data_IF_382027964957
#
_entry.id   IF_382027964957
#
_cell.length_a   1.000
_cell.length_b   1.000
_cell.length_c   1.000
_cell.angle_alpha   90.00
_cell.angle_beta   90.00
_cell.angle_gamma   90.00
#
_symmetry.space_group_name_H-M   'P 1'
#
loop_
_entity.id
_entity.type
_entity.pdbx_description
1 polymer ?
#
# COMPACT_ATOMS: atom_id res chain seq x y z
N UNK A 1 21.92 23.02 12.69
CA UNK A 1 22.05 21.31 12.58
C UNK A 1 20.47 21.09 12.54
N UNK A 2 20.06 20.82 11.44
CA UNK A 2 18.73 20.69 11.33
C UNK A 2 18.82 18.65 11.15
N UNK A 3 17.85 18.06 11.60
CA UNK A 3 18.06 16.70 11.81
C UNK A 3 17.28 16.35 10.38
N UNK A 4 17.55 15.52 9.93
CA UNK A 4 17.05 15.06 8.17
C UNK A 4 16.40 13.75 8.90
N UNK A 5 15.39 14.04 8.42
CA UNK A 5 14.93 12.58 9.00
C UNK A 5 14.25 11.80 7.39
N UNK A 6 15.03 12.00 6.72
CA UNK A 6 14.90 11.82 4.96
C UNK A 6 15.36 9.90 4.88
N UNK A 7 16.08 9.80 5.74
CA UNK A 7 16.56 8.24 5.50
C UNK A 7 15.57 7.16 5.99
N UNK A 8 14.85 7.16 6.88
CA UNK A 8 14.30 6.09 7.87
C UNK A 8 12.56 5.71 7.27
N UNK A 9 12.04 6.69 6.51
CA UNK A 9 10.92 5.84 6.00
C UNK A 9 10.99 5.34 4.31
N UNK A 10 11.86 5.54 3.55
CA UNK A 10 12.03 4.65 2.31
C UNK A 10 11.99 3.18 2.21
N UNK A 11 12.17 3.15 3.57
CA UNK A 11 12.59 1.16 3.79
C UNK A 11 11.88 1.14 5.07
N UNK A 12 10.94 1.50 4.98
CA UNK A 12 9.53 0.77 5.64
C UNK A 12 9.34 -0.41 4.79
N UNK A 13 10.20 -1.67 4.95
CA UNK A 13 9.95 -3.17 4.55
C UNK A 13 8.85 -2.73 3.72
N UNK A 14 8.93 -2.96 2.64
CA UNK A 14 8.37 -3.68 1.21
C UNK A 14 8.58 -5.22 1.86
N UNK A 15 7.75 -5.65 3.16
CA UNK A 15 7.86 -7.31 2.73
C UNK A 15 6.96 -7.84 2.61
N UNK A 16 6.87 -9.07 1.76
CA UNK A 16 5.54 -9.46 1.40
C UNK A 16 5.56 -10.52 2.42
N UNK A 17 4.26 -10.87 3.04
CA UNK A 17 3.78 -12.19 3.78
C UNK A 17 3.63 -13.32 3.15
N UNK A 18 4.16 -14.63 2.78
CA UNK A 18 4.15 -15.37 2.05
C UNK A 18 2.26 -16.36 2.27
N UNK A 19 1.94 -15.50 3.64
CA UNK A 19 0.41 -16.12 3.43
C UNK A 19 -0.30 -15.42 2.05
N UNK A 20 -0.35 -13.85 2.20
CA UNK A 20 -0.59 -12.76 1.29
C UNK A 20 -0.68 -13.33 0.04
N UNK A 21 0.62 -14.23 -0.69
CA UNK A 21 0.89 -14.74 -1.89
C UNK A 21 0.45 -15.53 -2.16
N UNK A 22 0.28 -16.74 -0.84
CA UNK A 22 -0.58 -18.25 -0.88
C UNK A 22 -1.81 -17.57 -1.13
N UNK A 23 -2.41 -17.06 -0.59
CA UNK A 23 -3.98 -16.55 -1.18
C UNK A 23 -4.45 -15.89 -2.58
N UNK A 24 -3.00 -15.10 -2.58
CA UNK A 24 -3.12 -14.44 -4.26
C UNK A 24 -3.49 -15.69 -4.97
N UNK A 25 -2.52 -16.44 -4.83
CA UNK A 25 -2.03 -17.75 -6.31
C UNK A 25 -3.51 -18.88 -5.50
N UNK A 26 -3.98 -18.67 -4.90
CA UNK A 26 -5.10 -19.77 -4.37
C UNK A 26 -6.49 -19.03 -5.20
N UNK A 27 -6.46 -17.67 -4.81
CA UNK A 27 -7.21 -16.91 -5.76
C UNK A 27 -7.19 -16.70 -7.30
N UNK A 28 -6.26 -16.45 -7.89
CA UNK A 28 -5.60 -16.42 -9.24
C UNK A 28 -6.21 -18.22 -10.06
N UNK A 29 -5.80 -19.25 -9.27
CA UNK A 29 -6.85 -20.78 -9.43
C UNK A 29 -7.75 -20.64 -10.06
N UNK A 30 -8.59 -20.52 -8.71
CA UNK A 30 -9.89 -20.32 -8.95
C UNK A 30 -10.63 -19.77 -9.54
N UNK A 31 -10.11 -18.17 -10.10
CA UNK A 31 -10.74 -17.39 -11.29
C UNK A 31 -10.39 -17.42 -12.73
N UNK A 32 -9.25 -18.53 -12.55
CA UNK A 32 -8.24 -18.62 -13.85
C UNK A 32 -7.72 -17.46 -14.16
N UNK A 33 -7.63 -16.39 -13.66
CA UNK A 33 -6.21 -15.37 -13.99
C UNK A 33 -5.10 -15.92 -13.67
N UNK A 34 -4.79 -16.97 -13.27
CA UNK A 34 -3.55 -17.76 -13.30
C UNK A 34 -3.06 -18.33 -14.17
N UNK A 35 -3.87 -18.57 -15.61
CA UNK A 35 -3.21 -19.17 -16.85
C UNK A 35 -3.74 -17.85 -17.21
N UNK A 36 -3.71 -16.76 -17.79
CA UNK A 36 -3.43 -15.56 -18.32
C UNK A 36 -2.15 -14.73 -17.95
N UNK A 37 -1.93 -15.05 -16.68
CA UNK A 37 -0.66 -14.25 -16.82
C UNK A 37 0.93 -14.95 -17.23
N UNK A 38 1.86 -14.22 -17.42
CA UNK A 38 2.66 -14.77 -18.91
C UNK A 38 3.58 -16.13 -18.24
N UNK A 39 4.36 -16.42 -18.53
CA UNK A 39 5.04 -18.06 -18.13
C UNK A 39 5.48 -17.38 -17.20
N UNK A 40 6.44 -16.60 -17.00
CA UNK A 40 7.43 -16.08 -16.30
C UNK A 40 6.59 -15.80 -14.80
N UNK A 41 5.63 -14.86 -14.98
CA UNK A 41 4.89 -14.45 -13.60
C UNK A 41 4.36 -15.37 -13.39
N UNK A 42 3.97 -16.41 -13.55
CA UNK A 42 3.73 -17.73 -13.17
C UNK A 42 4.36 -18.69 -12.29
N UNK A 43 5.89 -18.71 -12.86
CA UNK A 43 6.81 -18.95 -12.08
C UNK A 43 6.70 -18.34 -11.03
N UNK A 44 7.10 -17.18 -10.94
CA UNK A 44 7.59 -15.96 -9.93
C UNK A 44 6.37 -16.58 -8.85
N UNK A 45 4.90 -16.37 -9.28
CA UNK A 45 4.26 -16.73 -8.47
C UNK A 45 4.05 -17.77 -7.71
N UNK A 46 4.44 -18.83 -8.20
CA UNK A 46 4.40 -20.32 -8.06
C UNK A 46 5.85 -20.60 -6.66
N UNK A 47 6.77 -19.94 -7.46
CA UNK A 47 8.22 -20.12 -6.43
C UNK A 47 7.83 -19.21 -5.15
N UNK A 48 7.43 -18.14 -5.17
CA UNK A 48 7.18 -17.40 -3.70
C UNK A 48 6.28 -17.79 -3.01
N UNK A 49 5.22 -18.91 -3.43
CA UNK A 49 4.51 -19.54 -2.33
C UNK A 49 4.89 -20.22 -1.57
N UNK A 50 6.54 -20.54 -1.44
CA UNK A 50 7.12 -21.50 -0.92
C UNK A 50 8.07 -20.63 0.34
N UNK A 51 8.28 -19.49 0.10
CA UNK A 51 8.71 -18.48 1.69
C UNK A 51 7.86 -18.13 2.27
N UNK A 52 7.95 -18.29 3.70
CA UNK A 52 7.09 -17.37 4.71
C UNK A 52 7.24 -15.79 4.48
N UNK A 53 8.29 -15.60 4.40
CA UNK A 53 8.29 -13.71 4.44
C UNK A 53 9.60 -13.51 2.98
N UNK A 54 9.18 -12.42 1.90
CA UNK A 54 9.64 -12.21 1.04
C UNK A 54 10.45 -10.56 1.66
N UNK A 55 11.82 -10.41 1.34
CA UNK A 55 12.33 -8.72 1.82
C UNK A 55 12.85 -8.61 0.88
N UNK A 56 12.86 -9.49 -0.60
CA UNK A 56 13.54 -9.05 -1.73
C UNK A 56 13.36 -7.84 -2.41
N UNK A 57 14.12 -6.57 -2.78
CA UNK A 57 13.40 -5.14 -3.02
C UNK A 57 13.51 -5.61 -4.63
N UNK A 58 13.90 -6.52 -5.22
CA UNK A 58 13.72 -6.65 -6.98
C UNK A 58 12.41 -7.47 -7.06
N UNK A 59 12.32 -8.38 -6.28
CA UNK A 59 10.91 -9.37 -6.00
C UNK A 59 9.94 -8.80 -5.65
N UNK A 60 9.87 -7.65 -4.38
CA UNK A 60 8.33 -7.30 -4.36
C UNK A 60 8.12 -6.62 -5.02
N UNK A 61 7.97 -5.99 -6.18
CA UNK A 61 7.67 -4.79 -7.13
C UNK A 61 7.02 -5.51 -7.69
N UNK A 62 7.42 -6.88 -8.14
CA UNK A 62 7.06 -7.69 -9.21
C UNK A 62 5.96 -8.49 -8.58
N UNK A 63 6.14 -8.88 -7.15
CA UNK A 63 4.65 -9.73 -6.62
C UNK A 63 4.06 -8.73 -6.42
N UNK A 64 4.44 -7.77 -6.19
CA UNK A 64 2.99 -6.45 -6.39
C UNK A 64 2.21 -6.40 -7.27
N UNK A 65 3.08 -6.19 -8.59
CA UNK A 65 2.52 -5.84 -9.82
C UNK A 65 1.07 -7.65 -10.08
N UNK A 66 1.88 -8.55 -10.18
CA UNK A 66 1.03 -9.47 -10.22
C UNK A 66 -0.16 -9.94 -9.26
N UNK A 67 -0.47 -9.86 -8.11
CA UNK A 67 -0.83 -9.65 -7.03
C UNK A 67 -2.08 -8.55 -7.20
N UNK A 68 -1.62 -7.39 -7.67
CA UNK A 68 -2.70 -6.48 -7.86
C UNK A 68 -3.80 -6.41 -9.61
N UNK A 69 -2.84 -7.05 -10.08
CA UNK A 69 -3.91 -8.12 -10.68
C UNK A 69 -5.23 -9.31 -10.80
N UNK A 70 -4.06 -10.02 -9.82
CA UNK A 70 -5.01 -10.93 -9.37
C UNK A 70 -6.53 -10.38 -7.88
N UNK A 71 -5.66 -9.65 -7.37
CA UNK A 71 -6.69 -9.19 -6.42
C UNK A 71 -6.94 -7.66 -6.74
N UNK A 72 -7.82 -7.01 -7.62
CA UNK A 72 -7.98 -5.50 -7.36
C UNK A 72 -8.60 -4.54 -5.66
N UNK A 73 -9.09 -5.32 -5.69
CA UNK A 73 -9.51 -5.05 -3.99
C UNK A 73 -8.09 -4.68 -3.52
N UNK A 74 -7.20 -5.30 -3.26
CA UNK A 74 -5.38 -4.97 -2.68
C UNK A 74 -5.19 -3.66 -3.12
N UNK A 75 -5.23 -3.79 -4.46
CA UNK A 75 -5.01 -2.85 -4.87
C UNK A 75 -5.04 -1.18 -4.68
N UNK A 76 -6.74 -1.17 -5.02
CA UNK A 76 -7.87 -0.05 -4.23
C UNK A 76 -7.44 0.13 -2.92
N UNK A 77 -7.01 -0.85 -1.71
CA UNK A 77 -6.75 -1.07 -0.71
C UNK A 77 -5.12 -0.05 -0.49
N UNK A 78 -4.22 -0.25 -1.32
CA UNK A 78 -3.07 0.30 -1.41
C UNK A 78 -3.04 1.55 -1.74
N UNK A 79 -3.72 1.71 -2.43
CA UNK A 79 -3.87 3.02 -3.45
C UNK A 79 -4.84 3.76 -2.29
N UNK A 80 -6.13 3.55 -1.88
CA UNK A 80 -6.25 4.00 -0.84
C UNK A 80 -5.81 5.03 0.51
N UNK A 81 -4.82 3.76 1.41
CA UNK A 81 -4.00 4.13 2.27
C UNK A 81 -3.09 5.20 1.53
N UNK A 82 -2.72 5.18 0.73
CA UNK A 82 -1.78 5.95 0.10
C UNK A 82 -2.30 7.59 0.39
N UNK A 83 -3.24 7.09 -0.48
CA UNK A 83 -3.70 8.80 -0.86
C UNK A 83 -4.07 9.40 0.97
N UNK A 84 -4.74 8.36 1.54
CA UNK A 84 -5.50 8.67 2.81
C UNK A 84 -4.24 9.20 4.12
N UNK A 85 -2.92 8.73 3.86
CA UNK A 85 -1.72 8.97 4.62
C UNK A 85 -1.02 10.65 4.06
N UNK A 86 -1.20 10.48 2.38
CA UNK A 86 -0.44 12.23 2.33
C UNK A 86 -1.82 13.21 2.35
N UNK A 87 -2.72 12.69 2.93
CA UNK A 87 -4.22 14.07 3.02
C UNK A 87 -3.74 13.67 4.45
N UNK A 88 -3.57 13.16 5.64
CA UNK A 88 -3.57 13.20 7.00
C UNK A 88 -2.43 13.73 7.33
N UNK A 89 -1.18 13.56 6.58
CA UNK A 89 0.34 14.42 6.20
C UNK A 89 0.31 16.07 6.06
N UNK A 90 -0.62 16.80 5.16
CA UNK A 90 -1.31 17.50 5.25
C UNK A 90 -2.25 18.68 5.84
N UNK A 91 -2.64 17.63 6.57
CA UNK A 91 -3.99 18.13 7.67
C UNK A 91 -2.84 18.04 8.84
N UNK A 92 -2.26 17.55 9.53
CA UNK A 92 -1.16 17.40 10.32
C UNK A 92 -0.45 18.65 10.31
N UNK A 93 0.27 19.15 9.19
CA UNK A 93 0.80 20.18 8.67
C UNK A 93 0.21 21.60 9.79
N UNK A 94 -0.97 21.78 8.69
CA UNK A 94 -1.72 22.35 9.35
C UNK A 94 -2.11 22.80 10.43
N UNK A 95 -3.03 21.25 10.93
CA UNK A 95 -2.79 21.51 12.86
C UNK A 95 -1.58 22.05 13.21
N UNK A 96 -0.56 21.46 13.08
CA UNK A 96 0.29 22.09 13.82
C UNK A 96 0.63 24.04 13.24
N UNK A 97 0.86 23.91 12.36
CA UNK A 97 0.89 25.64 12.08
C UNK A 97 -0.87 26.06 13.25
N UNK A 98 -1.44 25.82 13.60
CA UNK A 98 -2.36 26.17 14.28
C UNK A 98 -2.10 25.96 16.60
N UNK A 99 -1.35 25.42 16.31
CA UNK A 99 -0.86 25.15 17.09
C UNK A 99 -1.21 23.67 18.29
N UNK A 100 -2.03 22.92 17.13
CA UNK A 100 -2.00 21.84 18.17
C UNK A 100 -1.16 20.67 17.76
N UNK A 101 -0.54 20.30 18.52
CA UNK A 101 0.31 19.28 18.43
C UNK A 101 -0.02 17.67 18.94
N UNK A 102 -1.12 17.95 19.25
CA UNK A 102 -1.81 15.92 19.25
C UNK A 102 -2.04 15.67 18.07
N UNK A 103 -2.36 16.66 16.94
CA UNK A 103 -2.57 16.06 15.24
C UNK A 103 -1.59 14.85 15.24
N UNK A 104 -0.42 14.97 15.69
CA UNK A 104 1.22 14.05 15.44
C UNK A 104 0.26 12.56 15.77
N UNK A 105 -0.53 12.15 16.58
CA UNK A 105 -1.34 11.08 16.87
C UNK A 105 -1.78 10.35 15.84
N UNK A 106 -2.93 11.35 14.88
CA UNK A 106 -3.39 10.70 13.44
C UNK A 106 -2.23 9.93 12.61
N UNK A 107 -0.97 10.30 12.81
CA UNK A 107 -0.48 9.64 11.55
C UNK A 107 0.21 8.23 12.16
N UNK A 108 -0.34 8.00 13.20
CA UNK A 108 0.55 6.70 14.19
C UNK A 108 -0.84 5.77 14.05
N UNK A 109 -2.20 6.61 13.54
CA UNK A 109 -3.43 5.69 13.48
C UNK A 109 -4.07 4.94 11.71
N UNK A 110 -3.10 3.99 11.29
CA UNK A 110 -3.52 3.08 10.07
C UNK A 110 -4.83 3.12 9.59
N UNK A 111 -5.56 3.05 10.51
CA UNK A 111 -6.80 2.72 9.93
C UNK A 111 -8.13 4.23 9.82
N UNK A 112 -7.59 5.07 10.87
CA UNK A 112 -7.82 6.49 10.29
C UNK A 112 -7.54 6.50 8.88
N UNK A 113 -6.20 6.46 8.54
CA UNK A 113 -5.30 6.74 7.55
C UNK A 113 -6.26 5.97 6.09
N UNK A 114 -6.33 5.11 6.23
CA UNK A 114 -7.66 4.16 5.28
C UNK A 114 -9.12 4.55 5.41
N UNK A 115 -9.50 4.98 6.21
CA UNK A 115 -10.72 5.36 6.53
C UNK A 115 -10.92 6.87 5.49
N UNK A 116 -9.67 7.83 5.57
CA UNK A 116 -9.43 8.96 4.92
C UNK A 116 -9.78 8.59 3.66
N UNK A 117 -8.71 7.54 3.14
CA UNK A 117 -8.51 7.24 1.68
C UNK A 117 -9.34 6.63 1.18
N UNK A 118 -10.50 5.77 1.67
CA UNK A 118 -11.06 5.01 1.28
C UNK A 118 -12.87 6.36 0.95
N UNK A 119 -12.96 7.24 1.87
CA UNK A 119 -13.41 8.29 1.62
C UNK A 119 -13.50 9.01 0.25
N UNK A 120 -12.04 9.39 0.37
CA UNK A 120 -11.65 10.25 -1.20
C UNK A 120 -12.01 9.08 -2.17
N UNK A 121 -11.46 8.18 -2.39
CA UNK A 121 -11.91 7.48 -3.50
C UNK A 121 -13.31 7.02 -4.02
N UNK A 122 -14.25 7.58 -2.87
CA UNK A 122 -15.84 7.38 -3.28
C UNK A 122 -16.23 8.92 -3.47
N UNK A 123 -15.33 9.90 -3.07
CA UNK A 123 -15.73 11.21 -3.42
C UNK A 123 -15.49 11.55 -4.84
N UNK A 124 -16.06 12.80 -5.44
CA UNK A 124 -15.62 13.11 -7.05
C UNK A 124 -14.23 13.81 -6.97
N UNK A 125 -13.69 13.92 -8.08
CA UNK A 125 -12.31 14.72 -7.70
C UNK A 125 -12.67 16.08 -7.43
N UNK A 126 -13.62 16.68 -7.64
CA UNK A 126 -13.77 18.44 -7.29
C UNK A 126 -13.51 18.64 -5.97
N UNK A 127 -14.14 17.76 -4.94
CA UNK A 127 -14.11 17.90 -3.33
C UNK A 127 -12.87 17.17 -3.29
N UNK A 128 -11.86 16.85 -3.93
CA UNK A 128 -10.61 16.75 -3.19
C UNK A 128 -9.62 17.21 -2.69
N UNK A 129 -9.34 17.63 -1.45
CA UNK A 129 -8.23 18.37 -0.72
C UNK A 129 -7.22 18.90 -1.81
N UNK A 130 -7.05 20.09 -1.87
CA UNK A 130 -5.33 20.28 -2.92
C UNK A 130 -4.08 19.93 -1.98
N UNK A 131 -4.02 18.48 -2.09
CA UNK A 131 -2.63 17.54 -1.92
C UNK A 131 -1.44 17.68 -3.00
N UNK A 132 -0.41 18.74 -2.34
CA UNK A 132 0.41 19.05 -2.82
C UNK A 132 1.63 17.65 -2.83
#
# INVERSE_FOLDING_TARGET
MSAQPSGLASIASLCVEGSAVRAAYKRALRTGLYWRLSPEERAILKLSCSFSIIKSPALTPILFKIISRVLPSLARRVEALQLGLKVIEERVRQALSLGYYQALEWLKDISFAMRVGLALLNTPKAYWPEVT
#
